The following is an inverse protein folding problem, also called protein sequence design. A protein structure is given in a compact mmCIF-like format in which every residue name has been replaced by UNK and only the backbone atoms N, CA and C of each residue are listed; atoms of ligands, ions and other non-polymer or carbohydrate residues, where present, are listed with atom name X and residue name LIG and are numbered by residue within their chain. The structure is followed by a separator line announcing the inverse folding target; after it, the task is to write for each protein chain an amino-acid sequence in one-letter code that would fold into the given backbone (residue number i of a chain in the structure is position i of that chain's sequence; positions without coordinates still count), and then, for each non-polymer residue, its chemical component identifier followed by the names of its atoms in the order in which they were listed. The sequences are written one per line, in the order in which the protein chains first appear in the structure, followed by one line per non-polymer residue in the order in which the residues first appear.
data_IF_196118332594
#
_entry.id   IF_196118332594
#
_cell.length_a   1.000
_cell.length_b   1.000
_cell.length_c   1.000
_cell.angle_alpha   90.00
_cell.angle_beta   90.00
_cell.angle_gamma   90.00
#
_symmetry.space_group_name_H-M   'P 1'
#
loop_
_entity.id
_entity.type
_entity.pdbx_description
1 polymer ?
#
# COMPACT_ATOMS: atom_id res chain seq x y z
N UNK A 1 -36.19 -46.92 8.52
CA UNK A 1 -37.26 -46.43 7.69
C UNK A 1 -37.84 -45.54 8.53
N UNK A 2 -38.78 -44.03 8.79
CA UNK A 2 -38.34 -42.99 7.23
C UNK A 2 -38.02 -41.62 8.43
N UNK A 3 -36.56 -40.98 7.97
CA UNK A 3 -36.51 -39.97 8.17
C UNK A 3 -36.17 -38.97 7.18
N UNK A 4 -37.10 -38.92 6.43
CA UNK A 4 -36.91 -37.95 5.09
C UNK A 4 -38.27 -37.06 4.90
N UNK A 5 -38.76 -36.07 5.94
CA UNK A 5 -39.80 -35.12 5.95
C UNK A 5 -39.44 -33.78 6.32
N UNK A 6 -38.13 -33.29 6.72
CA UNK A 6 -37.98 -32.42 7.13
C UNK A 6 -37.62 -31.33 6.02
N UNK A 7 -36.88 -31.75 5.49
CA UNK A 7 -35.96 -30.30 4.43
C UNK A 7 -37.20 -30.00 3.77
N UNK A 8 -37.78 -30.89 2.81
CA UNK A 8 -38.80 -30.11 1.64
C UNK A 8 -40.17 -29.66 2.28
N UNK A 9 -40.48 -30.47 3.60
CA UNK A 9 -41.46 -30.07 3.94
C UNK A 9 -40.93 -28.31 4.69
N UNK A 10 -40.22 -27.93 5.48
CA UNK A 10 -39.60 -26.90 5.68
C UNK A 10 -39.75 -25.69 4.54
N UNK A 11 -39.12 -25.93 3.28
CA UNK A 11 -39.00 -25.03 2.00
C UNK A 11 -40.65 -24.95 1.84
N UNK A 12 -41.26 -25.88 1.62
CA UNK A 12 -42.65 -25.93 1.18
C UNK A 12 -43.22 -25.32 2.28
N UNK A 13 -43.22 -24.90 3.70
CA UNK A 13 -43.82 -24.24 4.73
C UNK A 13 -43.58 -22.50 4.45
N UNK A 14 -42.20 -22.56 3.65
CA UNK A 14 -41.33 -21.12 4.12
C UNK A 14 -41.96 -20.68 2.83
N UNK A 15 -42.09 -21.03 1.57
CA UNK A 15 -42.55 -20.73 -0.16
C UNK A 15 -44.52 -20.38 -0.06
N UNK A 16 -44.85 -21.28 1.04
CA UNK A 16 -46.31 -21.06 1.13
C UNK A 16 -46.35 -20.03 2.27
N UNK A 17 -46.06 -19.93 3.28
CA UNK A 17 -46.02 -18.32 3.62
C UNK A 17 -46.02 -17.01 3.32
N UNK A 18 -45.13 -17.75 2.02
CA UNK A 18 -44.57 -16.10 1.32
C UNK A 18 -45.22 -15.80 0.22
N UNK A 19 -46.43 -17.13 -0.06
CA UNK A 19 -47.25 -16.93 -1.03
C UNK A 19 -48.58 -15.78 -0.59
N UNK A 20 -48.61 -15.66 0.79
CA UNK A 20 -49.77 -14.16 1.14
C UNK A 20 -49.01 -12.87 1.02
N UNK A 21 -47.45 -12.38 0.81
CA UNK A 21 -47.35 -10.99 0.92
C UNK A 21 -46.12 -10.67 -0.66
N UNK A 22 -46.21 -11.49 -1.73
CA UNK A 22 -45.11 -11.61 -2.36
C UNK A 22 -44.84 -10.52 -2.88
N UNK A 23 -46.03 -9.25 -3.01
CA UNK A 23 -45.67 -7.87 -3.74
C UNK A 23 -44.95 -7.31 -2.26
N UNK A 24 -45.75 -7.64 -1.11
CA UNK A 24 -45.01 -6.28 -0.03
C UNK A 24 -42.99 -6.73 -0.07
N UNK A 25 -42.73 -8.09 0.09
CA UNK A 25 -41.40 -8.64 -0.02
C UNK A 25 -40.76 -8.42 -1.03
N UNK A 26 -41.12 -7.97 -2.28
CA UNK A 26 -40.48 -7.58 -3.63
C UNK A 26 -40.19 -5.92 -3.29
N UNK A 27 -41.29 -5.20 -2.98
CA UNK A 27 -41.51 -3.59 -2.30
C UNK A 27 -40.02 -3.42 -1.10
N UNK A 28 -39.60 -4.18 -0.67
CA UNK A 28 -39.08 -4.48 0.79
C UNK A 28 -37.70 -4.57 0.25
N UNK A 29 -37.40 -5.33 -0.78
CA UNK A 29 -35.88 -6.05 -1.45
C UNK A 29 -35.43 -4.46 -2.26
N UNK A 30 -36.58 -4.31 -3.23
CA UNK A 30 -36.13 -3.04 -4.12
C UNK A 30 -36.30 -1.64 -3.30
N UNK A 31 -36.94 -1.20 -2.25
CA UNK A 31 -36.57 -0.37 -1.28
C UNK A 31 -35.43 -0.30 -0.77
N UNK A 32 -34.80 -1.42 -0.54
CA UNK A 32 -33.08 -1.88 -0.08
C UNK A 32 -32.24 -1.49 -0.51
N UNK A 33 -32.63 -2.21 -2.10
CA UNK A 33 -31.41 -1.76 -2.92
C UNK A 33 -31.16 -0.56 -3.53
N UNK A 34 -32.58 0.36 -3.39
CA UNK A 34 -32.84 1.81 -4.08
C UNK A 34 -31.99 2.70 -2.84
N UNK A 35 -32.27 2.34 -1.76
CA UNK A 35 -31.69 2.89 -0.30
C UNK A 35 -29.77 2.92 -0.31
N UNK A 36 -29.59 1.46 -1.03
CA UNK A 36 -28.15 1.55 -0.84
C UNK A 36 -27.49 2.05 -1.67
N UNK A 37 -28.24 2.17 -3.05
CA UNK A 37 -27.59 2.57 -4.53
C UNK A 37 -27.72 4.29 -3.97
N UNK A 38 -28.06 4.90 -3.25
CA UNK A 38 -28.73 6.39 -3.06
C UNK A 38 -27.62 6.46 -1.70
N UNK A 39 -27.34 5.58 -1.13
CA UNK A 39 -26.43 5.97 0.19
C UNK A 39 -24.84 5.88 -0.61
N UNK A 40 -24.42 4.83 -1.61
CA UNK A 40 -23.24 4.58 -2.02
C UNK A 40 -22.81 6.37 -2.88
N UNK A 41 -23.90 7.01 -3.70
CA UNK A 41 -24.13 8.19 -4.92
C UNK A 41 -23.85 9.14 -3.80
N UNK A 42 -24.54 9.08 -2.71
CA UNK A 42 -24.16 10.39 -1.46
C UNK A 42 -22.60 10.36 -1.15
N UNK A 43 -22.30 8.95 -0.93
CA UNK A 43 -21.04 9.03 -0.39
C UNK A 43 -19.92 9.42 -1.80
N UNK A 44 -20.13 9.15 -2.56
CA UNK A 44 -19.67 9.55 -3.80
C UNK A 44 -19.49 10.80 -4.07
N UNK A 45 -20.68 11.47 -3.96
CA UNK A 45 -20.73 12.73 -3.89
C UNK A 45 -19.61 13.84 -3.09
N UNK A 46 -20.10 13.17 -1.80
CA UNK A 46 -19.05 13.75 -0.59
C UNK A 46 -17.59 13.60 -0.80
N UNK A 47 -17.47 12.81 -1.55
CA UNK A 47 -16.08 12.45 -1.37
C UNK A 47 -14.97 13.28 -2.79
N UNK A 48 -16.10 13.70 -3.56
CA UNK A 48 -15.78 14.74 -5.00
C UNK A 48 -15.41 15.76 -4.41
N UNK A 49 -16.25 16.41 -3.28
CA UNK A 49 -16.41 17.55 -2.70
C UNK A 49 -15.38 17.67 -1.63
N UNK A 50 -15.18 16.92 -1.15
CA UNK A 50 -13.82 16.78 0.22
C UNK A 50 -12.81 16.97 -1.06
N UNK A 51 -12.51 16.01 -1.76
CA UNK A 51 -10.77 16.11 -3.09
C UNK A 51 -11.06 17.72 -3.67
N UNK A 52 -12.34 18.31 -3.99
CA UNK A 52 -12.07 19.54 -4.51
C UNK A 52 -11.80 20.21 -3.62
N UNK A 53 -12.79 20.55 -2.53
CA UNK A 53 -11.87 21.48 -1.03
C UNK A 53 -9.93 21.55 -0.95
N UNK A 54 -9.64 20.04 -0.81
CA UNK A 54 -8.24 19.83 -0.35
C UNK A 54 -7.37 20.71 -1.11
N UNK A 55 -8.22 20.17 -2.79
CA UNK A 55 -7.43 21.13 -4.12
C UNK A 55 -7.35 22.58 -3.84
N UNK A 56 -7.95 23.23 -3.68
CA UNK A 56 -8.63 24.64 -3.22
C UNK A 56 -7.65 24.93 -2.31
N UNK A 57 -7.52 24.08 -0.90
CA UNK A 57 -6.57 24.80 0.37
C UNK A 57 -5.32 24.49 -0.20
N UNK A 58 -4.71 23.35 -1.21
CA UNK A 58 -3.54 23.41 -1.63
C UNK A 58 -2.95 24.72 -2.38
N UNK A 59 -3.91 24.84 -3.27
CA UNK A 59 -4.07 26.18 -4.47
C UNK A 59 -3.76 27.50 -3.29
N UNK A 60 -4.53 27.87 -2.60
CA UNK A 60 -4.88 28.62 -1.61
C UNK A 60 -3.67 29.15 -0.38
N UNK A 61 -2.96 27.64 0.00
CA UNK A 61 -1.65 27.54 0.86
C UNK A 61 -0.30 28.19 -0.17
N UNK A 62 0.01 27.74 -1.49
CA UNK A 62 0.72 28.19 -2.79
C UNK A 62 0.31 29.42 -2.65
N UNK A 63 -0.83 30.38 -2.53
CA UNK A 63 -0.83 31.71 -3.07
C UNK A 63 -0.68 32.73 -1.49
N UNK A 64 -0.38 31.75 -0.12
CA UNK A 64 0.10 32.35 0.96
C UNK A 64 1.16 32.58 0.95
N UNK A 65 1.88 31.30 0.54
CA UNK A 65 3.38 31.38 0.66
C UNK A 65 4.12 32.32 -0.18
N UNK A 66 3.46 32.92 -1.36
CA UNK A 66 4.00 33.85 -2.09
C UNK A 66 3.64 34.94 -1.84
N UNK A 67 3.01 35.74 -0.53
CA UNK A 67 3.16 36.96 -0.03
C UNK A 67 4.33 37.41 0.76
N UNK A 68 5.17 36.56 1.05
CA UNK A 68 6.33 37.17 2.30
C UNK A 68 7.47 37.88 1.24
N UNK A 69 7.19 38.01 0.05
CA UNK A 69 8.36 39.03 -0.74
C UNK A 69 8.35 39.19 -2.39
N UNK A 70 7.13 39.66 -2.34
CA UNK A 70 6.92 40.52 -3.60
C UNK A 70 7.60 40.55 -4.91
N UNK A 71 8.27 39.34 -5.24
CA UNK A 71 9.13 39.14 -6.50
C UNK A 71 8.77 37.58 -7.14
N UNK A 72 7.90 37.62 -8.22
CA UNK A 72 8.04 36.18 -8.53
C UNK A 72 9.31 36.11 -9.83
N UNK A 73 9.84 34.87 -8.86
CA UNK A 73 10.33 34.32 -10.30
C UNK A 73 9.86 34.06 -10.85
N UNK A 74 10.53 34.39 -12.45
CA UNK A 74 9.75 33.68 -14.39
C UNK A 74 9.74 32.32 -13.82
N UNK A 75 8.66 31.70 -13.20
CA UNK A 75 8.67 30.55 -12.17
C UNK A 75 8.15 29.35 -13.10
N UNK A 76 9.20 29.02 -13.79
CA UNK A 76 8.63 27.24 -13.86
C UNK A 76 8.26 26.63 -12.90
N UNK A 77 7.26 25.73 -13.27
CA UNK A 77 7.21 24.83 -12.89
C UNK A 77 7.92 23.77 -11.90
N UNK A 78 8.07 23.80 -10.30
CA UNK A 78 8.97 22.76 -10.32
C UNK A 78 8.86 21.48 -10.54
N UNK A 79 10.22 20.46 -10.44
CA UNK A 79 10.42 19.46 -11.71
C UNK A 79 10.19 18.43 -11.23
N UNK A 80 9.67 17.11 -11.54
CA UNK A 80 9.99 15.74 -10.55
C UNK A 80 10.60 14.82 -11.50
N UNK A 81 11.67 14.15 -11.00
CA UNK A 81 12.23 12.99 -11.49
C UNK A 81 11.58 12.06 -11.04
N UNK A 82 10.98 11.24 -12.34
CA UNK A 82 10.62 9.72 -11.87
C UNK A 82 11.79 8.79 -12.08
N UNK A 83 12.02 7.81 -11.01
CA UNK A 83 13.19 6.91 -11.39
C UNK A 83 12.64 5.87 -11.03
N UNK A 84 12.34 4.57 -12.38
CA UNK A 84 11.83 3.62 -12.30
C UNK A 84 12.36 2.96 -13.69
N UNK A 85 12.64 1.29 -13.13
CA UNK A 85 12.73 0.58 -14.59
C UNK A 85 11.29 0.29 -15.72
N UNK A 86 11.97 -0.39 -16.51
CA UNK A 86 10.86 -0.55 -17.46
C UNK A 86 9.43 -0.60 -17.71
N UNK A 87 9.59 -2.17 -16.60
CA UNK A 87 8.54 -3.07 -15.72
C UNK A 87 7.66 -1.99 -15.13
N UNK A 88 8.23 -1.50 -14.04
CA UNK A 88 7.94 -0.27 -12.56
C UNK A 88 7.14 0.48 -13.50
N UNK A 89 7.08 1.32 -14.78
CA UNK A 89 6.68 2.66 -15.33
C UNK A 89 5.32 2.31 -15.11
N UNK A 90 4.61 1.05 -15.06
CA UNK A 90 2.95 0.85 -14.67
C UNK A 90 2.18 1.44 -13.21
N UNK A 91 3.13 0.67 -12.34
CA UNK A 91 2.84 1.17 -10.86
C UNK A 91 3.23 2.28 -10.97
N UNK A 92 4.01 3.15 -11.05
CA UNK A 92 4.01 4.45 -11.29
C UNK A 92 3.07 5.39 -12.05
N UNK A 93 2.19 5.04 -12.69
CA UNK A 93 0.92 6.19 -13.02
C UNK A 93 0.37 6.96 -12.09
N UNK A 94 -0.28 6.33 -10.99
CA UNK A 94 -0.75 7.08 -9.72
C UNK A 94 0.56 8.40 -9.31
N UNK A 95 1.46 8.01 -9.26
CA UNK A 95 2.54 9.04 -8.56
C UNK A 95 2.52 10.18 -9.50
N UNK A 96 2.85 10.12 -11.05
CA UNK A 96 3.05 11.23 -12.12
C UNK A 96 1.22 11.78 -12.06
N UNK A 97 0.33 11.46 -12.12
CA UNK A 97 -0.72 11.67 -11.77
C UNK A 97 -1.26 12.87 -10.84
N UNK A 98 -0.47 12.19 -9.52
CA UNK A 98 -0.46 13.47 -8.50
C UNK A 98 0.18 14.37 -8.55
N UNK A 99 1.74 14.13 -9.11
CA UNK A 99 2.59 15.70 -9.50
C UNK A 99 2.04 16.07 -10.23
N UNK A 100 1.36 15.75 -11.17
CA UNK A 100 0.80 16.82 -12.40
C UNK A 100 -0.56 17.66 -12.27
N UNK A 101 -1.56 16.94 -10.77
CA UNK A 101 -2.51 17.20 -9.83
C UNK A 101 -1.70 18.61 -9.24
N UNK A 102 -0.66 18.45 -8.57
CA UNK A 102 0.20 19.55 -8.04
C UNK A 102 0.88 20.51 -8.67
N UNK A 103 0.90 20.27 -9.84
CA UNK A 103 1.22 21.74 -10.73
C UNK A 103 3.06 20.98 -11.04
N UNK A 104 3.50 20.10 -10.73
CA UNK A 104 4.90 19.74 -11.03
C UNK A 104 5.08 19.12 -12.35
N UNK A 105 6.47 19.49 -13.02
CA UNK A 105 6.58 19.55 -14.68
C UNK A 105 7.79 18.07 -14.56
N UNK A 106 7.31 17.24 -15.40
CA UNK A 106 8.66 16.05 -15.56
C UNK A 106 9.92 16.68 -15.94
N UNK A 107 11.13 16.70 -14.90
CA UNK A 107 12.50 17.14 -15.35
C UNK A 107 12.81 16.47 -16.44
N UNK A 108 13.37 16.65 -17.54
CA UNK A 108 14.04 16.29 -18.81
C UNK A 108 15.63 16.48 -18.07
N UNK A 109 16.26 15.94 -18.40
CA UNK A 109 17.96 15.54 -18.11
C UNK A 109 18.60 16.92 -19.31
N UNK A 110 18.16 17.42 -20.11
CA UNK A 110 18.52 18.15 -20.73
C UNK A 110 17.98 19.83 -20.04
N UNK A 111 17.10 19.86 -19.14
CA UNK A 111 16.53 21.28 -19.00
C UNK A 111 17.07 21.84 -17.39
N UNK A 112 18.14 21.00 -16.89
CA UNK A 112 18.90 21.62 -15.74
C UNK A 112 18.85 20.76 -14.38
N UNK A 113 18.11 21.21 -13.25
CA UNK A 113 18.31 20.00 -11.92
C UNK A 113 17.07 20.33 -11.60
N UNK A 114 17.00 19.18 -11.17
CA UNK A 114 15.58 18.78 -10.32
C UNK A 114 15.08 18.99 -8.98
N UNK A 115 13.80 19.22 -8.57
CA UNK A 115 13.17 19.25 -7.37
C UNK A 115 13.00 18.55 -6.16
N UNK A 116 12.48 17.51 -6.83
CA UNK A 116 12.12 16.03 -6.03
C UNK A 116 12.44 14.96 -7.00
N UNK A 117 12.85 13.99 -6.38
CA UNK A 117 13.27 12.78 -6.86
C UNK A 117 12.49 11.74 -6.14
N UNK A 118 11.13 11.02 -7.46
CA UNK A 118 11.09 9.90 -6.68
C UNK A 118 11.56 8.55 -7.57
N UNK A 119 12.21 7.62 -6.44
CA UNK A 119 12.48 6.51 -6.71
C UNK A 119 11.47 5.49 -6.61
N UNK A 120 11.07 4.53 -7.18
CA UNK A 120 10.78 3.06 -7.31
C UNK A 120 11.51 2.06 -6.37
N UNK A 121 12.50 2.08 -6.77
CA UNK A 121 13.88 1.43 -6.39
C UNK A 121 14.15 1.57 -4.95
N UNK A 122 14.69 1.30 -4.33
CA UNK A 122 16.00 1.46 -3.60
C UNK A 122 17.14 0.58 -3.16
N UNK A 123 18.46 0.63 -3.46
CA UNK A 123 19.38 2.19 -3.28
C UNK A 123 18.81 2.62 -4.30
N UNK A 124 18.66 4.57 -4.60
CA UNK A 124 19.16 5.03 -5.38
C UNK A 124 19.42 5.03 -6.91
N UNK A 125 19.18 5.26 -7.94
CA UNK A 125 20.00 4.84 -9.56
C UNK A 125 21.48 5.96 -8.96
N UNK A 126 22.59 4.79 -9.73
CA UNK A 126 23.89 5.44 -9.37
C UNK A 126 24.02 7.18 -9.50
N UNK A 127 23.68 7.55 -9.82
CA UNK A 127 23.30 8.97 -10.66
C UNK A 127 23.36 10.11 -9.49
N UNK A 128 22.70 9.12 -7.96
CA UNK A 128 22.38 10.18 -7.48
C UNK A 128 23.22 9.51 -6.12
N UNK A 129 23.62 10.64 -5.44
CA UNK A 129 24.34 10.45 -3.98
C UNK A 129 23.41 11.26 -2.67
N UNK A 130 22.96 10.83 -2.01
CA UNK A 130 22.18 11.69 -1.08
C UNK A 130 22.90 12.42 -0.54
N UNK A 131 23.94 12.45 -0.23
CA UNK A 131 25.07 12.93 0.64
C UNK A 131 25.41 14.58 -0.02
N UNK A 132 24.77 14.25 -1.51
CA UNK A 132 25.13 15.76 -2.00
C UNK A 132 24.04 16.23 -2.41
N UNK A 133 22.88 16.36 -1.89
CA UNK A 133 21.50 16.99 -2.32
C UNK A 133 21.79 18.64 -1.98
N UNK A 134 21.25 19.42 -2.86
CA UNK A 134 21.10 20.64 -2.25
C UNK A 134 19.87 20.43 -1.06
N UNK A 135 19.81 21.41 -0.37
CA UNK A 135 18.67 21.71 0.79
C UNK A 135 17.42 21.70 0.16
N UNK A 136 17.62 22.37 -1.09
CA UNK A 136 16.06 22.33 -1.71
C UNK A 136 15.42 20.98 -2.75
N UNK A 137 16.32 20.38 -2.68
CA UNK A 137 16.24 18.89 -3.33
C UNK A 137 15.44 17.87 -2.30
N UNK A 138 14.46 17.29 -2.74
CA UNK A 138 13.51 16.23 -1.67
C UNK A 138 13.82 15.04 -2.55
N UNK A 139 14.16 14.19 -1.73
CA UNK A 139 13.99 12.52 -2.37
C UNK A 139 12.89 11.60 -1.42
N UNK A 140 12.11 10.26 -1.95
CA UNK A 140 10.92 9.80 -1.32
C UNK A 140 11.54 8.88 -0.27
N UNK A 141 13.13 8.46 -0.18
CA UNK A 141 13.76 7.10 0.29
C UNK A 141 15.05 7.70 1.44
N UNK A 142 14.37 7.46 2.66
CA UNK A 142 15.97 7.46 3.94
C UNK A 142 17.08 6.49 3.59
N UNK A 143 17.98 7.40 3.37
CA UNK A 143 19.41 6.30 3.15
C UNK A 143 19.40 5.48 4.50
N UNK A 144 19.66 4.03 4.37
CA UNK A 144 19.56 3.00 5.32
C UNK A 144 18.83 2.71 5.97
N UNK A 145 16.97 3.30 5.71
CA UNK A 145 15.73 2.52 5.40
C UNK A 145 16.08 1.25 5.46
N UNK A 146 16.95 0.19 4.27
CA UNK A 146 16.78 -0.78 4.13
C UNK A 146 17.16 -1.85 5.12
N UNK A 147 17.77 -1.12 6.09
CA UNK A 147 18.19 -1.95 7.47
C UNK A 147 16.88 -2.57 7.87
N UNK A 148 15.52 -1.66 8.51
CA UNK A 148 14.43 -1.77 8.82
C UNK A 148 13.57 -2.51 7.76
N UNK A 149 13.57 -2.33 6.68
CA UNK A 149 12.80 -2.90 5.83
C UNK A 149 12.92 -4.29 5.09
N UNK A 150 14.24 -4.31 5.32
CA UNK A 150 14.42 -6.32 4.55
C UNK A 150 14.51 -7.50 5.73
N UNK A 151 13.28 -8.09 5.49
CA UNK A 151 13.25 -9.30 6.60
C UNK A 151 14.52 -10.02 6.92
N UNK A 152 16.08 -9.09 6.48
CA UNK A 152 17.09 -10.19 6.55
C UNK A 152 17.69 -9.03 7.37
N UNK A 153 18.03 -8.09 7.49
CA UNK A 153 18.36 -7.43 8.51
C UNK A 153 17.66 -6.79 9.52
N UNK A 154 16.41 -7.04 9.10
CA UNK A 154 15.50 -6.87 10.64
C UNK A 154 15.47 -8.14 11.84
N UNK A 155 15.55 -9.24 11.05
CA UNK A 155 15.72 -10.30 11.17
C UNK A 155 16.99 -10.52 12.57
N UNK A 156 18.56 -10.19 11.83
CA UNK A 156 19.36 -9.73 12.32
C UNK A 156 19.99 -8.50 13.53
N UNK A 157 18.61 -7.92 13.96
CA UNK A 157 18.51 -6.73 14.57
C UNK A 157 18.14 -7.41 15.53
N UNK A 158 18.95 -7.52 17.10
CA UNK A 158 18.89 -7.85 18.77
C UNK A 158 17.70 -7.01 19.30
N UNK A 159 16.43 -7.87 19.01
CA UNK A 159 15.38 -6.97 19.99
C UNK A 159 14.56 -7.78 20.88
N UNK A 160 14.26 -7.46 21.75
CA UNK A 160 12.58 -8.61 22.74
C UNK A 160 11.97 -8.95 21.87
N UNK A 161 11.47 -7.95 21.06
CA UNK A 161 10.32 -7.87 20.08
C UNK A 161 10.53 -8.64 18.76
N UNK A 162 11.37 -9.16 18.44
CA UNK A 162 11.55 -9.76 16.70
C UNK A 162 12.12 -11.12 17.87
N UNK A 163 11.27 -12.05 16.71
CA UNK A 163 11.84 -13.01 17.07
C UNK A 163 13.02 -13.75 16.77
N UNK A 164 13.44 -14.46 17.25
CA UNK A 164 15.16 -14.86 17.02
C UNK A 164 15.04 -16.12 15.64
N UNK A 165 15.83 -15.41 14.91
CA UNK A 165 16.03 -15.75 13.41
C UNK A 165 17.38 -16.36 13.24
N UNK A 166 18.01 -17.08 11.63
CA UNK A 166 19.10 -17.55 11.61
C UNK A 166 18.66 -17.39 10.05
N UNK A 167 20.12 -16.80 9.29
CA UNK A 167 20.24 -16.64 7.81
C UNK A 167 20.95 -18.03 7.44
N UNK A 168 19.84 -19.00 6.64
CA UNK A 168 20.55 -20.15 6.24
C UNK A 168 20.87 -20.02 4.73
N UNK A 169 21.81 -20.51 4.22
CA UNK A 169 22.86 -21.47 4.95
C UNK A 169 24.17 -20.98 6.11
N UNK A 170 23.94 -19.53 5.80
CA UNK A 170 25.14 -19.06 6.87
C UNK A 170 24.99 -19.76 8.40
N UNK A 171 23.71 -19.47 8.86
CA UNK A 171 23.74 -19.65 10.27
C UNK A 171 23.47 -21.39 10.60
N UNK A 172 23.55 -22.16 9.54
CA UNK A 172 22.72 -23.59 9.89
C UNK A 172 23.48 -24.27 11.45
N UNK A 173 24.72 -23.83 11.80
CA UNK A 173 25.27 -24.70 13.23
C UNK A 173 24.68 -23.74 14.60
N UNK A 174 24.70 -22.64 14.04
CA UNK A 174 23.44 -21.83 15.12
C UNK A 174 22.50 -22.16 15.27
N UNK A 175 21.40 -22.78 14.53
CA UNK A 175 20.40 -22.66 14.15
C UNK A 175 20.11 -24.23 14.54
N UNK A 176 20.94 -25.24 14.24
CA UNK A 176 20.87 -26.45 15.01
C UNK A 176 20.89 -26.67 16.49
N UNK A 177 22.20 -26.14 16.97
CA UNK A 177 22.21 -25.78 17.94
C UNK A 177 21.03 -25.27 18.76
N UNK A 178 20.43 -24.32 18.46
CA UNK A 178 18.89 -23.66 19.26
C UNK A 178 17.95 -24.64 19.13
N UNK A 179 17.85 -25.03 18.30
CA UNK A 179 16.76 -26.52 17.75
C UNK A 179 16.82 -27.24 19.11
N UNK A 180 18.03 -28.32 19.16
CA UNK A 180 18.39 -28.78 20.49
C UNK A 180 18.06 -28.58 21.87
N UNK A 181 18.19 -27.29 21.67
CA UNK A 181 17.89 -26.88 23.29
C UNK A 181 16.56 -26.18 23.53
N UNK A 182 15.82 -26.15 22.29
CA UNK A 182 14.01 -26.00 22.21
C UNK A 182 12.99 -26.70 21.58
N UNK A 183 12.83 -28.16 21.76
CA UNK A 183 12.67 -28.87 20.96
C UNK A 183 10.99 -28.50 20.90
N UNK A 184 10.43 -27.74 21.27
CA UNK A 184 8.98 -27.58 21.77
C UNK A 184 8.56 -26.50 20.56
N UNK A 185 9.53 -25.78 19.69
CA UNK A 185 9.08 -24.51 19.41
C UNK A 185 9.01 -25.14 17.16
N UNK A 186 8.36 -24.10 16.95
CA UNK A 186 8.17 -24.32 15.53
C UNK A 186 8.33 -22.97 14.84
N UNK A 187 9.12 -23.85 13.81
CA UNK A 187 10.03 -22.49 12.41
C UNK A 187 8.70 -22.06 11.45
N UNK A 188 9.40 -20.72 11.34
CA UNK A 188 8.77 -20.48 10.06
C UNK A 188 10.16 -20.40 8.94
N UNK A 189 10.13 -20.72 7.67
CA UNK A 189 11.09 -21.16 6.59
C UNK A 189 10.31 -19.50 6.05
N UNK A 190 11.35 -18.49 5.86
CA UNK A 190 11.04 -17.64 4.66
C UNK A 190 12.13 -17.32 3.78
N UNK A 191 11.75 -17.00 2.59
CA UNK A 191 12.46 -16.68 1.04
C UNK A 191 13.08 -15.14 1.27
N UNK A 192 13.72 -14.89 0.70
CA UNK A 192 13.40 -13.51 0.35
C UNK A 192 12.45 -12.89 -0.83
N UNK A 193 11.90 -13.69 -1.13
CA UNK A 193 10.60 -13.09 -2.06
C UNK A 193 9.49 -12.80 -1.41
N UNK A 194 8.83 -11.89 -1.80
CA UNK A 194 7.31 -11.49 -1.67
C UNK A 194 6.38 -12.60 -1.32
N UNK A 195 6.74 -14.00 -1.51
CA UNK A 195 6.01 -15.60 -1.70
C UNK A 195 7.07 -16.39 -0.90
N UNK A 196 6.19 -17.46 -0.51
CA UNK A 196 7.49 -18.64 -0.13
C UNK A 196 7.25 -18.64 1.11
N UNK A 197 6.37 -18.77 2.30
CA UNK A 197 6.27 -19.19 3.66
C UNK A 197 6.12 -20.57 3.77
N UNK A 198 7.06 -21.13 4.55
CA UNK A 198 6.61 -22.60 4.99
C UNK A 198 6.89 -22.50 6.18
N UNK A 199 6.02 -22.87 7.12
CA UNK A 199 6.49 -23.46 8.13
C UNK A 199 6.72 -25.45 8.51
N UNK A 200 7.59 -25.52 9.03
CA UNK A 200 8.77 -26.71 9.44
C UNK A 200 8.38 -27.00 10.33
N UNK A 201 7.85 -28.32 10.28
CA UNK A 201 8.58 -29.06 12.09
C UNK A 201 9.85 -29.99 11.25
N UNK A 202 10.70 -29.75 12.33
CA UNK A 202 12.23 -30.79 12.65
C UNK A 202 11.77 -32.41 12.13
N UNK A 203 11.06 -32.39 12.59
CA UNK A 203 10.51 -34.02 12.32
C UNK A 203 10.84 -34.65 10.79
N UNK A 204 11.70 -35.17 10.86
CA UNK A 204 11.82 -35.58 9.11
C UNK A 204 12.83 -34.88 8.18
N UNK A 205 14.08 -34.71 8.73
CA UNK A 205 15.16 -34.07 7.36
C UNK A 205 16.60 -34.78 8.12
#
# INVERSE_FOLDING_TARGET
MHYCASFACWIKNITRRMRLSSNRIQYLIVASLLSGFYLVLHQMLEIKDLQKKEIELINKQKMCDFTHNGKCPTSSNPTYWLAAKSADTEHMQHVRNIFKAVGYDRWDEKVGTWDVLWSYDYPFPSKVNPSNLRSTQLVNHFPGSGYLTSKVYLAKSISRYIPTAFTLPKDKEKFQQFVVNNPDKLWVQKSNQHRGIAIKSMEGE
#
